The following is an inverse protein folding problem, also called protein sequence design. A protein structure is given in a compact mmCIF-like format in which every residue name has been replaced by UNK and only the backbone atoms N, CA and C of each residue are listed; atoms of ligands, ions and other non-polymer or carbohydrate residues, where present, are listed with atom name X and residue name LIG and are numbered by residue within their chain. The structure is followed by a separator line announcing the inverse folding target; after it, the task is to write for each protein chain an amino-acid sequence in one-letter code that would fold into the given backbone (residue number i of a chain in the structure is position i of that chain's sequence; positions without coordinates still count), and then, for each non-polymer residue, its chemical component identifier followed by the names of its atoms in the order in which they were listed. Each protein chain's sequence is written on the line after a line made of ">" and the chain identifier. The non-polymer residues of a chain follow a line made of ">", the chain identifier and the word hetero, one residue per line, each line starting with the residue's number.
data_IF_571575403439
#
_entry.id   IF_571575403439
#
_cell.length_a   1.000
_cell.length_b   1.000
_cell.length_c   1.000
_cell.angle_alpha   90.00
_cell.angle_beta   90.00
_cell.angle_gamma   90.00
#
_symmetry.space_group_name_H-M   'P 1'
#
loop_
_entity.id
_entity.type
_entity.pdbx_description
1 polymer ?
#
# COMPACT_ATOMS: atom_id res chain seq x y z
N UNK A 1 13.05 -15.11 -1.16
CA UNK A 1 12.95 -13.94 -1.89
C UNK A 1 11.35 -13.24 -2.37
N UNK A 2 10.50 -14.82 -2.39
CA UNK A 2 9.23 -14.35 -2.93
C UNK A 2 8.06 -13.38 -2.50
N UNK A 3 8.17 -13.62 -0.91
CA UNK A 3 7.15 -12.43 0.05
C UNK A 3 7.68 -11.29 -0.15
N UNK A 4 8.68 -10.64 -0.55
CA UNK A 4 9.73 -9.36 -0.34
C UNK A 4 9.01 -8.85 -2.09
N UNK A 5 9.34 -10.01 -3.12
CA UNK A 5 8.98 -9.28 -4.39
C UNK A 5 7.21 -9.25 -4.89
N UNK A 6 6.90 -9.76 -3.90
CA UNK A 6 5.52 -10.13 -4.30
C UNK A 6 4.93 -8.45 -3.49
N UNK A 7 5.45 -8.37 -2.19
CA UNK A 7 5.51 -7.12 -1.74
C UNK A 7 5.50 -6.09 -2.23
N UNK A 8 6.92 -6.16 -2.32
CA UNK A 8 7.08 -4.93 -4.10
C UNK A 8 6.67 -4.30 -5.09
N UNK A 9 6.08 -6.19 -5.69
CA UNK A 9 5.50 -5.43 -6.81
C UNK A 9 4.22 -5.21 -6.32
N UNK A 10 3.13 -5.88 -5.52
CA UNK A 10 1.75 -4.60 -5.23
C UNK A 10 1.96 -3.22 -4.83
N UNK A 11 2.95 -2.93 -3.92
CA UNK A 11 3.06 -1.72 -3.00
C UNK A 11 3.55 -0.35 -4.82
N UNK A 12 4.31 -0.68 -5.92
CA UNK A 12 4.53 -0.55 -7.08
C UNK A 12 3.15 -0.39 -7.62
N UNK A 13 2.12 -1.26 -7.74
CA UNK A 13 1.00 -1.06 -8.69
C UNK A 13 -0.04 -0.20 -7.91
N UNK A 14 0.00 -0.16 -6.59
CA UNK A 14 -0.53 0.35 -5.77
C UNK A 14 -0.57 1.89 -6.12
N UNK A 15 1.34 2.32 -5.77
CA UNK A 15 1.74 3.75 -6.11
C UNK A 15 1.46 4.42 -7.47
N UNK A 16 1.38 3.61 -8.44
CA UNK A 16 0.79 3.69 -9.68
C UNK A 16 -0.66 4.29 -9.68
N UNK A 17 -1.46 2.75 -9.16
CA UNK A 17 -3.01 3.42 -9.73
C UNK A 17 -3.11 4.32 -9.17
N UNK A 18 -2.90 4.88 -7.49
CA UNK A 18 -3.30 5.61 -6.93
C UNK A 18 -2.62 7.46 -7.66
N UNK A 19 -1.33 7.47 -8.15
CA UNK A 19 -0.85 8.53 -9.18
C UNK A 19 -2.02 8.73 -10.67
N UNK A 20 -2.52 7.64 -11.15
CA UNK A 20 -3.27 7.55 -12.27
C UNK A 20 -4.75 8.59 -11.31
N UNK A 21 -5.07 7.83 -10.45
CA UNK A 21 -6.51 8.60 -10.00
C UNK A 21 -6.50 9.64 -9.32
N UNK A 22 -5.38 10.36 -9.28
CA UNK A 22 -5.31 11.38 -8.19
C UNK A 22 -4.94 12.37 -10.03
N UNK A 23 -4.76 11.78 -10.89
CA UNK A 23 -4.24 12.58 -12.23
C UNK A 23 -5.38 12.75 -12.44
N UNK A 24 -6.42 11.82 -12.64
CA UNK A 24 -7.99 11.74 -13.28
C UNK A 24 -8.32 12.70 -12.40
N UNK A 25 -8.88 12.74 -11.28
CA UNK A 25 -9.89 13.04 -10.47
C UNK A 25 -9.16 14.67 -10.18
N UNK A 26 -7.67 15.36 -10.63
CA UNK A 26 -7.13 16.62 -10.75
C UNK A 26 -7.88 17.24 -12.36
N UNK A 27 -7.83 16.21 -12.93
CA UNK A 27 -7.94 16.82 -14.82
C UNK A 27 -9.22 16.93 -14.21
N UNK A 28 -10.31 16.79 -13.55
CA UNK A 28 -11.72 16.70 -13.80
C UNK A 28 -12.19 17.94 -12.84
N UNK A 29 -11.43 18.16 -11.78
CA UNK A 29 -11.36 19.36 -10.82
C UNK A 29 -11.77 20.40 -11.52
N UNK A 30 -12.42 21.13 -11.78
CA UNK A 30 -12.81 22.75 -12.03
C UNK A 30 -12.20 23.49 -11.06
N UNK A 31 -11.94 23.79 -10.17
CA UNK A 31 -11.56 24.23 -8.79
C UNK A 31 -9.62 24.55 -8.55
N UNK A 32 -9.10 23.68 -9.75
CA UNK A 32 -7.77 23.76 -9.36
C UNK A 32 -6.54 23.79 -10.87
N UNK A 33 -5.79 24.51 -10.53
CA UNK A 33 -4.68 24.80 -12.15
C UNK A 33 -3.89 23.77 -12.07
N UNK A 34 -3.67 22.84 -10.94
CA UNK A 34 -3.03 21.75 -10.65
C UNK A 34 -0.78 22.47 -10.89
N UNK A 35 -1.01 23.77 -10.27
CA UNK A 35 -0.02 24.60 -9.97
C UNK A 35 -0.28 24.81 -8.58
N UNK A 36 -1.09 25.71 -8.17
CA UNK A 36 -1.44 25.86 -7.21
C UNK A 36 -1.66 25.27 -5.85
N UNK A 37 -2.39 24.27 -6.31
CA UNK A 37 -1.88 23.02 -5.06
C UNK A 37 -0.81 22.72 -5.02
N UNK A 38 0.44 22.27 -5.30
CA UNK A 38 1.24 21.94 -5.39
C UNK A 38 2.39 23.22 -4.70
N UNK A 39 2.37 24.55 -5.44
CA UNK A 39 2.71 25.99 -4.59
C UNK A 39 2.60 26.46 -2.90
N UNK A 40 1.01 25.53 -2.70
CA UNK A 40 0.72 25.78 -1.45
C UNK A 40 1.06 24.69 -0.21
N UNK A 41 1.12 23.04 -1.36
CA UNK A 41 1.66 22.19 -0.90
C UNK A 41 2.99 22.34 -0.24
N UNK A 42 3.90 23.35 -1.15
CA UNK A 42 5.18 23.08 -0.73
C UNK A 42 5.68 23.69 0.22
N UNK A 43 4.56 25.44 0.17
CA UNK A 43 5.11 26.40 1.17
C UNK A 43 4.71 26.12 2.75
N UNK A 44 4.18 24.40 3.00
CA UNK A 44 3.78 23.90 4.27
C UNK A 44 4.14 22.46 4.47
N UNK A 45 5.44 22.22 3.80
CA UNK A 45 6.31 21.26 3.82
C UNK A 45 7.66 21.21 3.17
N UNK A 46 8.52 22.16 4.16
CA UNK A 46 9.34 22.62 3.71
C UNK A 46 10.22 21.45 3.63
N UNK A 47 10.14 20.68 4.55
CA UNK A 47 11.44 19.29 4.35
C UNK A 47 11.35 18.66 2.53
N UNK A 48 9.85 18.68 1.97
CA UNK A 48 9.81 18.10 1.39
C UNK A 48 10.57 19.09 -0.01
N UNK A 49 10.12 20.60 0.09
CA UNK A 49 11.30 21.19 -0.59
C UNK A 49 12.24 21.02 -0.78
N UNK A 50 13.20 20.96 0.19
CA UNK A 50 14.36 20.59 0.67
C UNK A 50 15.15 19.60 -0.32
N UNK A 51 14.11 18.11 -0.36
CA UNK A 51 14.77 17.03 -0.35
C UNK A 51 14.42 17.38 -2.12
N UNK A 52 13.25 17.82 -2.67
CA UNK A 52 13.29 17.90 -4.44
C UNK A 52 14.53 19.09 -4.28
N UNK A 53 15.04 20.08 -3.39
CA UNK A 53 16.41 20.60 -3.80
C UNK A 53 17.60 20.17 -3.93
N UNK A 54 17.61 19.18 -3.13
CA UNK A 54 18.54 18.39 -2.98
C UNK A 54 19.06 17.22 -4.32
N UNK A 55 18.08 17.16 -4.40
CA UNK A 55 17.63 16.05 -5.87
C UNK A 55 18.03 16.86 -7.41
N UNK A 56 18.04 17.96 -6.89
CA UNK A 56 18.64 19.34 -7.80
C UNK A 56 19.91 19.60 -7.73
N UNK A 57 20.44 19.65 -6.73
CA UNK A 57 22.32 20.13 -6.17
C UNK A 57 22.46 19.14 -6.98
N UNK A 58 21.95 17.62 -6.54
CA UNK A 58 22.66 16.34 -7.07
C UNK A 58 22.57 16.03 -8.32
N UNK A 59 22.16 16.94 -9.44
CA UNK A 59 21.68 16.01 -10.40
C UNK A 59 21.26 14.51 -10.57
N UNK A 60 20.24 14.42 -9.61
CA UNK A 60 19.86 13.27 -9.36
C UNK A 60 19.25 12.22 -10.83
N UNK A 61 20.03 11.31 -11.29
CA UNK A 61 20.41 11.08 -12.90
C UNK A 61 18.86 10.71 -13.67
N UNK A 62 17.93 10.17 -12.28
CA UNK A 62 16.73 9.54 -12.93
C UNK A 62 15.36 11.00 -12.90
N UNK A 63 15.64 12.30 -12.57
CA UNK A 63 15.25 13.43 -12.04
C UNK A 63 15.54 14.55 -12.28
N UNK A 64 16.49 14.36 -13.87
CA UNK A 64 17.56 15.51 -13.64
C UNK A 64 16.93 16.66 -14.57
N UNK A 65 16.59 15.94 -16.06
CA UNK A 65 15.81 16.28 -16.83
C UNK A 65 14.36 17.06 -16.47
N UNK A 66 13.44 16.50 -15.99
CA UNK A 66 12.11 16.80 -15.44
C UNK A 66 12.50 18.09 -14.53
N UNK A 67 13.24 17.93 -13.21
CA UNK A 67 13.55 18.82 -12.23
C UNK A 67 14.32 20.23 -13.59
N UNK A 68 14.80 19.52 -13.90
CA UNK A 68 15.52 21.15 -14.98
C UNK A 68 14.39 22.26 -15.55
N UNK A 69 13.27 21.01 -16.42
CA UNK A 69 12.40 22.08 -17.18
C UNK A 69 11.53 22.43 -16.27
N UNK A 70 10.75 21.98 -14.89
CA UNK A 70 9.82 22.23 -14.09
C UNK A 70 10.00 23.07 -13.02
N UNK A 71 11.58 23.45 -12.81
CA UNK A 71 12.02 24.01 -10.82
C UNK A 71 11.18 25.33 -10.73
N UNK A 72 11.09 26.13 -11.47
CA UNK A 72 10.17 27.11 -11.63
C UNK A 72 8.88 27.11 -11.25
N UNK A 73 8.04 25.82 -11.61
CA UNK A 73 6.45 25.69 -11.50
C UNK A 73 6.17 24.40 -11.98
N UNK A 74 5.90 23.36 -11.16
CA UNK A 74 5.95 22.21 -10.86
C UNK A 74 4.19 22.16 -10.98
N UNK A 75 3.71 21.90 -12.00
CA UNK A 75 2.21 20.83 -12.27
C UNK A 75 2.42 19.91 -11.40
N UNK A 76 1.18 19.50 -11.19
CA UNK A 76 0.88 17.81 -9.88
C UNK A 76 1.31 16.84 -10.80
N UNK A 77 1.12 16.44 -12.43
CA UNK A 77 1.56 15.57 -12.91
C UNK A 77 3.19 15.01 -12.76
N UNK A 78 3.74 16.32 -13.17
CA UNK A 78 5.59 16.17 -12.96
C UNK A 78 5.44 16.13 -11.91
N UNK A 79 5.21 17.06 -10.77
CA UNK A 79 5.22 16.49 -8.93
C UNK A 79 5.06 15.48 -8.88
N UNK A 80 3.89 14.76 -8.69
CA UNK A 80 3.98 13.09 -8.63
C UNK A 80 5.13 12.22 -8.78
N UNK A 81 5.77 12.38 -9.83
CA UNK A 81 6.83 11.71 -10.46
C UNK A 81 8.33 12.06 -9.35
N UNK A 82 7.96 12.96 -8.85
CA UNK A 82 9.63 13.33 -8.41
C UNK A 82 9.35 12.88 -6.58
N UNK A 83 8.57 12.64 -6.24
CA UNK A 83 7.58 12.53 -4.74
C UNK A 83 7.96 10.94 -4.70
N UNK A 84 9.02 10.86 -3.43
CA UNK A 84 8.86 8.95 -2.68
C UNK A 84 7.85 8.45 -3.05
N UNK A 85 7.36 7.66 -2.62
CA UNK A 85 5.66 6.55 -1.93
C UNK A 85 5.62 7.79 -0.91
N UNK A 86 6.48 7.60 0.49
CA UNK A 86 6.24 8.49 1.61
C UNK A 86 5.88 10.01 1.91
N UNK A 87 6.29 10.91 -0.04
CA UNK A 87 6.18 12.16 0.08
C UNK A 87 4.74 12.18 -0.45
N UNK A 88 4.48 11.15 -1.74
CA UNK A 88 3.32 11.22 -2.36
C UNK A 88 2.30 10.69 -1.26
N UNK A 89 2.28 10.00 -0.41
CA UNK A 89 0.66 9.53 0.21
C UNK A 89 0.82 10.88 0.80
N UNK A 90 1.91 11.79 1.42
CA UNK A 90 1.29 12.87 2.66
C UNK A 90 0.88 13.76 1.57
N UNK A 91 0.91 13.90 0.13
CA UNK A 91 0.88 14.77 -0.58
C UNK A 91 -0.75 14.74 -1.15
N UNK A 92 -1.36 13.01 -1.57
CA UNK A 92 -2.09 12.66 -1.60
C UNK A 92 -3.41 12.66 -0.37
N UNK A 93 -2.82 12.38 0.49
CA UNK A 93 -3.72 12.99 2.00
C UNK A 93 -4.14 14.68 1.97
N UNK A 94 -3.02 15.70 1.94
CA UNK A 94 -3.43 16.86 1.39
C UNK A 94 -4.25 17.24 0.16
N UNK A 95 -4.71 16.29 -0.87
CA UNK A 95 -5.36 16.08 -1.95
C UNK A 95 -7.02 15.83 -1.54
N UNK A 96 -6.75 14.62 -0.90
CA UNK A 96 -8.19 14.78 -0.34
C UNK A 96 -8.57 14.98 0.68
N UNK A 97 -8.18 15.61 1.67
CA UNK A 97 -8.60 16.64 2.47
C UNK A 97 -9.48 18.09 2.11
N UNK A 98 -8.47 18.81 1.20
CA UNK A 98 -9.47 19.54 0.25
C UNK A 98 -10.02 18.78 -0.61
N UNK A 99 -10.46 17.89 -1.14
CA UNK A 99 -11.52 17.98 -2.22
C UNK A 99 -11.93 16.41 -2.33
N UNK A 100 -11.26 15.70 -1.93
CA UNK A 100 -12.26 14.27 -1.77
C UNK A 100 -12.80 13.90 0.17
N UNK A 101 -13.36 14.56 1.25
CA UNK A 101 -13.59 14.24 2.13
C UNK A 101 -13.87 12.40 2.47
N UNK A 102 -13.45 11.85 3.34
CA UNK A 102 -13.98 10.47 3.33
C UNK A 102 -13.39 9.54 2.48
N UNK A 103 -12.21 9.62 1.77
CA UNK A 103 -11.51 8.71 1.10
C UNK A 103 -10.74 7.32 2.65
N UNK A 104 -11.71 6.23 1.91
CA UNK A 104 -11.44 5.13 3.01
C UNK A 104 -9.80 5.12 2.67
N UNK A 105 -9.62 4.44 1.59
CA UNK A 105 -8.10 4.08 1.17
C UNK A 105 -7.21 5.15 2.11
N UNK A 106 -6.69 6.33 2.59
CA UNK A 106 -6.00 7.02 3.16
C UNK A 106 -5.71 6.01 4.28
N UNK A 107 -6.47 5.25 5.05
CA UNK A 107 -6.18 4.42 6.16
C UNK A 107 -5.35 2.82 6.36
N UNK A 108 -5.35 2.68 5.19
CA UNK A 108 -4.44 1.42 4.49
C UNK A 108 -3.42 1.99 3.94
N UNK A 109 -2.57 3.34 3.80
CA UNK A 109 -1.40 3.92 2.84
C UNK A 109 -0.49 3.88 3.90
N UNK A 110 -0.40 4.35 5.46
CA UNK A 110 0.76 3.95 5.69
C UNK A 110 1.06 2.36 6.46
N UNK A 111 0.20 1.59 6.67
CA UNK A 111 0.76 0.32 7.05
C UNK A 111 1.32 -0.21 4.94
N UNK A 112 0.83 0.14 4.19
CA UNK A 112 1.41 -0.25 2.86
C UNK A 112 2.96 0.44 2.93
N UNK A 113 3.20 1.82 3.02
CA UNK A 113 4.63 2.16 3.19
C UNK A 113 5.32 1.39 4.45
N UNK A 114 4.86 0.91 5.38
CA UNK A 114 5.76 0.20 6.43
C UNK A 114 6.63 -1.00 5.70
N UNK A 115 5.05 -1.77 5.33
CA UNK A 115 5.91 -3.30 4.63
C UNK A 115 6.40 -3.17 3.36
N UNK A 116 5.98 -2.18 2.30
CA UNK A 116 7.11 -1.93 1.48
C UNK A 116 8.63 -1.81 1.39
N UNK A 117 8.93 -0.49 2.77
CA UNK A 117 9.97 0.17 2.77
C UNK A 117 11.10 -1.26 3.93
N UNK A 118 9.94 -2.12 5.13
CA UNK A 118 10.28 -3.70 5.20
C UNK A 118 10.93 -4.32 4.25
N UNK A 119 10.32 -5.03 3.26
CA UNK A 119 10.35 -5.59 2.17
C UNK A 119 11.90 -4.55 0.74
N UNK A 120 11.97 -3.21 0.88
CA UNK A 120 12.87 -2.76 0.10
C UNK A 120 14.11 -2.63 0.47
N UNK A 121 14.08 -2.55 2.17
CA UNK A 121 15.31 -2.44 3.14
C UNK A 121 15.81 -3.91 3.26
N UNK A 122 15.20 -5.50 2.72
CA UNK A 122 16.12 -6.16 3.29
C UNK A 122 15.84 -6.55 4.52
N UNK A 123 15.37 -6.22 5.56
CA UNK A 123 14.25 -5.97 6.66
C UNK A 123 13.80 -7.73 6.63
N UNK A 124 13.74 -8.59 7.63
CA UNK A 124 13.28 -9.64 8.44
C UNK A 124 12.15 -10.10 8.45
N UNK A 125 10.87 -9.78 7.63
CA UNK A 125 9.78 -9.57 7.81
C UNK A 125 8.77 -10.25 8.93
N UNK A 126 9.54 -11.51 9.08
CA UNK A 126 9.15 -12.87 9.36
C UNK A 126 9.71 -12.42 11.52
N UNK A 127 10.66 -11.77 11.55
CA UNK A 127 11.30 -11.30 12.83
C UNK A 127 9.73 -11.19 13.49
N UNK A 128 9.37 -10.02 13.10
CA UNK A 128 8.13 -9.42 13.58
C UNK A 128 6.70 -10.41 14.30
N UNK A 129 7.25 -11.58 13.53
CA UNK A 129 5.72 -12.74 14.31
C UNK A 129 5.81 -12.67 16.01
N UNK A 130 6.91 -12.65 16.93
CA UNK A 130 7.15 -12.40 17.98
C UNK A 130 6.08 -11.28 18.68
N UNK A 131 6.33 -10.27 18.23
CA UNK A 131 6.22 -8.83 18.26
C UNK A 131 5.07 -8.44 18.42
N UNK A 132 3.88 -8.37 19.25
CA UNK A 132 2.92 -7.73 19.39
C UNK A 132 3.15 -5.86 19.09
N UNK A 133 2.33 -5.50 18.44
CA UNK A 133 1.89 -3.85 17.93
C UNK A 133 1.53 -3.51 19.80
N UNK A 134 2.67 -2.57 20.18
CA UNK A 134 2.12 -2.13 21.41
C UNK A 134 1.63 -0.48 21.26
N UNK A 135 1.08 -0.29 21.45
CA UNK A 135 0.31 1.05 21.70
C UNK A 135 0.66 2.36 21.40
N UNK A 136 2.24 2.30 22.16
CA UNK A 136 3.40 3.25 21.34
C UNK A 136 3.40 3.24 19.69
N UNK A 137 3.10 2.15 19.19
CA UNK A 137 3.15 2.40 17.25
C UNK A 137 2.00 3.15 16.80
N UNK A 138 1.31 2.96 17.84
CA UNK A 138 -0.13 3.88 17.32
C UNK A 138 -0.27 5.06 17.69
N UNK A 139 0.17 5.66 19.25
CA UNK A 139 0.63 6.51 19.45
C UNK A 139 1.22 8.00 18.75
N UNK A 140 2.29 7.35 17.35
CA UNK A 140 3.11 8.47 17.12
C UNK A 140 2.10 8.76 15.30
N UNK A 141 1.34 8.15 15.69
CA UNK A 141 -0.29 9.01 14.70
C UNK A 141 -1.72 8.85 15.56
N UNK A 142 -2.35 9.86 15.54
CA UNK A 142 -3.19 10.55 16.44
C UNK A 142 -4.24 10.14 15.93
N UNK A 143 -4.47 8.81 14.83
CA UNK A 143 -5.78 7.90 14.72
C UNK A 143 -5.96 7.47 14.70
N UNK A 144 -6.16 6.85 16.11
CA UNK A 144 -6.89 5.23 16.62
C UNK A 144 -7.72 4.38 15.68
N UNK A 145 -8.12 5.00 14.55
CA UNK A 145 -9.17 4.61 13.77
C UNK A 145 -8.74 4.21 12.69
N UNK A 146 -7.07 4.14 12.22
CA UNK A 146 -6.39 3.08 10.94
C UNK A 146 -6.74 1.83 11.34
N UNK A 147 -6.35 1.38 12.51
CA UNK A 147 -6.71 0.00 13.16
C UNK A 147 -7.53 -0.34 12.90
N UNK A 148 -8.53 0.17 13.01
CA UNK A 148 -10.21 0.08 13.53
C UNK A 148 -10.54 -0.20 11.74
N UNK A 149 -10.70 0.54 11.03
CA UNK A 149 -11.38 0.10 9.81
C UNK A 149 -10.66 -1.13 9.22
N UNK A 150 -9.41 -1.12 9.33
CA UNK A 150 -8.90 -2.46 8.63
C UNK A 150 -9.15 -3.88 9.21
N UNK A 151 -9.49 -3.76 10.65
CA UNK A 151 -10.12 -4.82 11.66
C UNK A 151 -11.28 -5.18 10.91
N UNK A 152 -12.18 -4.09 10.89
CA UNK A 152 -13.72 -4.02 10.51
C UNK A 152 -13.95 -4.86 8.71
N UNK A 153 -12.71 -4.52 8.41
CA UNK A 153 -12.51 -4.98 6.53
C UNK A 153 -12.03 -6.43 6.77
N UNK A 154 -11.13 -6.79 7.93
CA UNK A 154 -10.91 -8.21 8.02
C UNK A 154 -11.92 -9.05 8.74
N UNK A 155 -12.60 -8.40 9.27
CA UNK A 155 -14.08 -9.04 10.09
C UNK A 155 -15.04 -9.92 9.01
N UNK A 156 -15.22 -8.92 7.88
CA UNK A 156 -15.69 -9.53 6.95
C UNK A 156 -15.26 -11.15 6.15
N UNK A 157 -14.16 -11.04 6.64
CA UNK A 157 -13.94 -12.19 6.04
C UNK A 157 -14.68 -13.49 6.81
N UNK A 158 -15.63 -14.50 5.94
CA UNK A 158 -16.33 -15.85 6.96
C UNK A 158 -15.49 -16.77 7.29
N UNK A 159 -14.12 -16.96 6.94
CA UNK A 159 -13.28 -17.71 7.29
C UNK A 159 -12.24 -17.56 8.48
N UNK A 160 -12.44 -16.48 8.57
CA UNK A 160 -11.80 -15.86 9.61
C UNK A 160 -12.35 -15.45 11.38
N UNK A 161 -12.37 -16.72 12.51
CA UNK A 161 -12.42 -16.48 13.67
C UNK A 161 -12.08 -15.03 14.43
N UNK A 162 -13.09 -14.66 15.11
CA UNK A 162 -12.97 -13.42 15.48
C UNK A 162 -11.58 -13.35 16.89
N UNK A 163 -11.45 -14.30 17.40
CA UNK A 163 -10.21 -14.22 18.26
C UNK A 163 -9.11 -14.55 17.77
N UNK A 164 -8.69 -14.79 16.56
CA UNK A 164 -7.79 -15.20 15.94
C UNK A 164 -7.81 -13.76 15.18
N UNK A 165 -8.24 -13.22 14.30
CA UNK A 165 -8.06 -11.92 14.05
C UNK A 165 -7.37 -11.00 14.78
N UNK A 166 -8.26 -10.90 15.91
CA UNK A 166 -7.57 -10.02 17.15
C UNK A 166 -6.19 -10.17 17.54
N UNK A 167 -5.84 -11.32 17.81
CA UNK A 167 -4.53 -11.93 18.28
C UNK A 167 -3.70 -11.76 17.14
N UNK A 168 -4.03 -12.03 15.78
CA UNK A 168 -3.30 -11.69 14.44
C UNK A 168 -3.44 -10.29 13.95
N UNK A 169 -3.75 -9.81 13.78
CA UNK A 169 -4.21 -8.41 13.30
C UNK A 169 -3.26 -7.46 14.39
N UNK A 170 -3.06 -7.82 16.04
CA UNK A 170 -1.87 -7.14 16.24
C UNK A 170 -0.18 -7.64 15.83
N UNK A 171 -0.13 -8.46 14.83
CA UNK A 171 1.33 -8.68 15.05
C UNK A 171 1.61 -7.67 13.30
N UNK A 172 2.47 -6.68 13.38
CA UNK A 172 3.20 -5.70 12.52
C UNK A 172 2.77 -5.80 11.04
N UNK A 173 3.71 -7.67 10.71
CA UNK A 173 3.60 -8.03 9.68
C UNK A 173 2.43 -8.44 8.99
N UNK A 174 1.84 -9.19 9.57
CA UNK A 174 -0.01 -9.79 9.23
C UNK A 174 -0.54 -8.54 8.96
N UNK A 175 -0.77 -7.16 9.66
CA UNK A 175 -1.70 -5.99 9.81
C UNK A 175 -1.10 -5.52 8.93
N UNK A 176 0.09 -5.30 8.13
CA UNK A 176 0.64 -4.28 7.16
C UNK A 176 0.41 -5.38 5.92
N UNK A 177 0.01 -6.64 6.00
CA UNK A 177 0.35 -7.15 4.82
C UNK A 177 -1.27 -7.51 3.96
N UNK A 178 -2.09 -8.09 5.11
CA UNK A 178 -3.54 -7.28 5.18
C UNK A 178 -4.13 -5.91 4.68
N UNK A 179 -3.08 -5.22 5.50
CA UNK A 179 -3.92 -3.49 4.66
C UNK A 179 -2.98 -3.60 3.14
N UNK A 180 -1.79 -4.10 2.75
CA UNK A 180 -1.57 -4.34 1.09
C UNK A 180 -2.85 -4.71 0.43
N UNK A 181 -3.00 -5.90 0.93
CA UNK A 181 -4.05 -6.94 0.08
C UNK A 181 -5.52 -5.96 -0.12
N UNK A 182 -6.11 -5.63 1.07
CA UNK A 182 -6.98 -4.47 0.67
C UNK A 182 -6.73 -3.17 -0.11
N UNK A 183 -5.67 -2.85 0.28
CA UNK A 183 -5.46 -1.69 -0.58
C UNK A 183 -5.22 -1.77 -2.32
N UNK A 184 -4.13 -2.72 -2.27
CA UNK A 184 -4.54 -3.15 -4.06
C UNK A 184 -5.74 -3.82 -4.33
N UNK A 185 -6.75 -4.64 -3.83
CA UNK A 185 -8.17 -5.14 -4.34
C UNK A 185 -8.68 -3.90 -4.42
N UNK A 186 -8.63 -2.58 -4.01
CA UNK A 186 -9.66 -1.51 -3.92
C UNK A 186 -8.97 -0.46 -4.69
N UNK A 187 -7.57 -0.22 -5.23
CA UNK A 187 -6.83 0.66 -5.94
C UNK A 187 -7.34 0.33 -7.40
N UNK A 188 -6.41 -1.15 -7.99
CA UNK A 188 -6.03 -1.47 -8.83
C UNK A 188 -7.14 -2.00 -10.11
N UNK A 189 -7.48 -1.26 -10.84
CA UNK A 189 -8.42 -1.64 -11.72
C UNK A 189 -8.47 -2.91 -12.72
N UNK A 190 -7.59 -2.84 -13.04
CA UNK A 190 -6.75 -3.77 -14.17
C UNK A 190 -7.15 -5.34 -13.51
N UNK A 191 -7.89 -6.12 -13.96
CA UNK A 191 -8.56 -7.27 -14.05
C UNK A 191 -7.12 -8.42 -14.06
N UNK A 192 -6.24 -8.04 -15.50
CA UNK A 192 -5.19 -9.06 -15.58
C UNK A 192 -3.95 -8.98 -14.45
N UNK A 193 -3.54 -7.54 -14.05
CA UNK A 193 -2.96 -7.38 -12.94
C UNK A 193 -3.01 -8.37 -11.66
N UNK A 194 -4.47 -8.13 -11.50
CA UNK A 194 -5.11 -8.34 -10.32
C UNK A 194 -4.79 -10.12 -10.16
N UNK A 195 -5.22 -11.17 -11.15
CA UNK A 195 -5.42 -12.32 -11.56
C UNK A 195 -3.74 -12.90 -11.39
N UNK A 196 -3.02 -12.25 -11.81
CA UNK A 196 -1.45 -12.52 -12.03
C UNK A 196 -0.62 -12.09 -10.52
N UNK A 197 -1.36 -11.45 -9.75
CA UNK A 197 -0.92 -10.82 -8.26
C UNK A 197 -1.75 -12.39 -7.24
N UNK A 198 -2.52 -12.51 -8.01
CA UNK A 198 -3.19 -13.20 -7.13
C UNK A 198 -3.01 -14.87 -7.15
N UNK A 199 -2.59 -15.12 -8.34
CA UNK A 199 -1.48 -16.24 -8.45
C UNK A 199 -0.34 -16.48 -8.16
N UNK A 200 0.34 -15.22 -7.90
CA UNK A 200 1.53 -15.54 -7.35
C UNK A 200 1.35 -15.51 -5.81
N UNK A 201 0.56 -15.01 -5.06
CA UNK A 201 0.22 -14.93 -4.07
C UNK A 201 -0.34 -16.44 -3.49
N UNK A 202 -1.22 -17.05 -4.07
CA UNK A 202 -1.79 -18.47 -3.87
C UNK A 202 0.34 -19.64 -4.07
N UNK A 203 0.51 -19.37 -5.13
CA UNK A 203 2.08 -20.28 -5.19
C UNK A 203 3.39 -19.67 -3.82
N UNK A 204 2.88 -18.61 -3.31
CA UNK A 204 3.75 -18.34 -2.13
C UNK A 204 3.06 -18.93 -1.36
N UNK A 205 2.15 -18.83 -0.93
CA UNK A 205 1.06 -19.65 0.13
C UNK A 205 1.45 -21.61 0.27
N UNK A 206 0.76 -21.85 -0.86
CA UNK A 206 1.56 -23.27 -0.97
C UNK A 206 3.16 -23.71 -0.85
N UNK A 207 3.95 -22.62 -1.31
CA UNK A 207 5.50 -22.58 -0.60
C UNK A 207 5.72 -22.93 0.73
N UNK A 208 5.26 -22.10 1.25
CA UNK A 208 5.25 -21.58 2.92
C UNK A 208 4.50 -22.76 3.37
N UNK A 209 3.44 -23.67 2.96
CA UNK A 209 3.12 -25.11 3.08
C UNK A 209 4.24 -26.38 2.55
N UNK A 210 5.16 -25.80 1.81
CA UNK A 210 5.35 -27.17 1.14
C UNK A 210 6.59 -27.87 2.45
N UNK A 211 7.01 -27.51 3.66
CA UNK A 211 8.01 -27.69 4.65
C UNK A 211 7.09 -27.63 6.15
N UNK A 212 5.82 -27.54 5.76
CA UNK A 212 5.35 -26.69 7.50
C UNK A 212 5.36 -27.35 8.05
N UNK A 213 6.11 -29.30 8.14
CA UNK A 213 6.52 -30.38 9.25
C UNK A 213 7.36 -30.13 9.73
N UNK A 214 8.85 -29.33 9.49
CA UNK A 214 9.75 -28.51 9.98
C UNK A 214 8.85 -27.22 11.54
N UNK A 215 7.69 -26.70 11.24
CA UNK A 215 7.39 -25.72 12.05
C UNK A 215 6.16 -26.83 12.86
N UNK A 216 6.12 -28.40 12.75
CA UNK A 216 5.34 -28.92 13.84
C UNK A 216 5.27 -28.28 14.83
N UNK A 217 6.21 -28.40 15.58
CA UNK A 217 6.46 -27.53 17.14
C UNK A 217 6.33 -25.90 16.85
N UNK A 218 5.82 -25.48 16.43
CA UNK A 218 5.93 -23.85 16.32
C UNK A 218 4.46 -23.29 15.81
N UNK A 219 3.55 -23.29 16.61
CA UNK A 219 1.83 -23.20 16.90
C UNK A 219 2.05 -21.85 15.93
N UNK A 220 2.96 -20.81 16.37
CA UNK A 220 3.19 -19.31 15.66
C UNK A 220 3.24 -19.35 14.41
N UNK A 221 3.78 -19.77 13.56
CA UNK A 221 4.19 -20.14 12.11
C UNK A 221 3.54 -20.61 11.24
N UNK A 222 2.50 -21.98 12.14
CA UNK A 222 1.20 -22.47 11.72
C UNK A 222 0.31 -21.49 11.08
N UNK A 223 -0.31 -21.22 12.37
CA UNK A 223 -1.56 -20.36 12.93
C UNK A 223 -1.40 -19.06 11.85
N UNK A 224 0.06 -18.47 11.65
CA UNK A 224 -0.08 -17.19 10.91
C UNK A 224 0.16 -17.73 9.38
N UNK A 225 0.29 -18.69 8.81
CA UNK A 225 0.47 -19.21 7.43
C UNK A 225 -1.23 -19.38 6.99
N UNK A 226 -1.81 -20.16 8.20
CA UNK A 226 -3.35 -20.80 7.90
C UNK A 226 -3.81 -19.38 8.05
N UNK A 227 -3.55 -18.27 8.98
CA UNK A 227 -3.85 -16.66 8.86
C UNK A 227 -4.35 -16.29 7.21
N UNK A 228 -2.41 -16.51 6.81
CA UNK A 228 -2.73 -15.44 6.22
C UNK A 228 -3.09 -16.12 4.26
N UNK A 229 -3.63 -17.24 4.37
CA UNK A 229 -3.81 -18.34 3.58
C UNK A 229 -5.52 -17.24 2.85
N UNK A 230 -6.14 -17.51 4.52
CA UNK A 230 -7.01 -17.05 4.36
C UNK A 230 -7.88 -15.66 4.27
N UNK A 231 -7.10 -15.07 4.37
CA UNK A 231 -7.28 -14.15 3.64
C UNK A 231 -6.55 -13.75 2.39
N UNK A 232 -5.84 -14.63 1.69
CA UNK A 232 -5.32 -14.29 0.34
C UNK A 232 -6.72 -14.86 -0.27
N UNK A 233 -7.45 -16.04 0.28
CA UNK A 233 -8.61 -16.94 -0.50
C UNK A 233 -9.82 -15.87 -0.73
N UNK A 234 -9.70 -14.82 0.30
CA UNK A 234 -10.73 -14.19 -0.12
C UNK A 234 -11.30 -13.17 -1.20
N UNK A 235 -9.61 -13.49 -1.44
CA UNK A 235 -9.78 -12.30 -2.69
C UNK A 235 -9.97 -13.62 -4.42
N UNK A 236 -9.31 -14.66 -3.86
CA UNK A 236 -9.08 -15.46 -5.29
C UNK A 236 -10.39 -15.94 -6.12
N UNK A 237 -11.49 -15.57 -5.11
CA UNK A 237 -13.12 -16.44 -5.82
C UNK A 237 -13.31 -15.06 -6.67
N UNK A 238 -12.89 -13.98 -6.52
CA UNK A 238 -13.41 -12.86 -7.51
C UNK A 238 -12.34 -13.06 -9.12
N UNK A 239 -11.14 -13.40 -8.98
CA UNK A 239 -10.48 -13.94 -9.77
C UNK A 239 -11.00 -14.78 -11.43
N UNK A 240 -11.89 -15.74 -10.71
CA UNK A 240 -12.11 -17.42 -11.55
C UNK A 240 -13.45 -17.01 -11.80
N UNK A 241 -14.65 -15.99 -11.15
CA UNK A 241 -15.89 -15.95 -11.91
C UNK A 241 -15.99 -14.73 -13.07
N UNK A 242 -15.47 -14.27 -13.12
CA UNK A 242 -15.32 -12.74 -13.89
C UNK A 242 -14.83 -13.41 -15.92
N UNK A 243 -14.42 -14.27 -15.67
CA UNK A 243 -13.65 -14.66 -17.14
C UNK A 243 -14.34 -14.71 -18.07
N UNK A 244 -16.15 -15.26 -17.98
CA UNK A 244 -16.74 -15.24 -18.44
C UNK A 244 -17.21 -14.25 -19.34
N UNK A 245 -17.28 -12.70 -18.90
CA UNK A 245 -17.07 -11.38 -19.49
C UNK A 245 -16.40 -10.84 -20.48
N UNK A 246 -15.03 -11.74 -20.95
CA UNK A 246 -13.98 -11.43 -21.83
C UNK A 246 -13.96 -11.88 -23.14
N UNK A 247 -15.66 -12.76 -23.58
CA UNK A 247 -15.86 -13.12 -24.56
C UNK A 247 -16.97 -12.46 -25.69
N UNK A 248 -17.02 -11.71 -25.14
CA UNK A 248 -17.76 -10.41 -26.25
C UNK A 248 -17.33 -9.20 -26.65
N UNK A 249 -16.84 -8.77 -27.22
CA UNK A 249 -16.55 -7.27 -27.42
C UNK A 249 -14.83 -6.99 -28.57
#
# INVERSE_FOLDING_TARGET
>A
MHLRKIILNMSLNIEHSLKVQLNRHFSENTQEDGYNIVRRFLDKHEKIQDNINYKIRTNSPYNCDLLKKYIRNFALWNFVELLSFGEFITFYKYYCDLYEKNNDILSLLLPVKFIRNAAAHNNCLINSLKRQIKHEYVKVNSDFNLSKKLNTMVSKIPKINPDSRIKKMKIPVIHDFAALLFAFDKVVDSKSIKHYTYQSLIVMIERFNRNIDYFSKNDIIKSTINFLAKVVDNFDYFAYNDINDQKLK
#
